data_IF_361105516473
#
_entry.id   IF_361105516473
#
_cell.length_a   1.000
_cell.length_b   1.000
_cell.length_c   1.000
_cell.angle_alpha   90.00
_cell.angle_beta   90.00
_cell.angle_gamma   90.00
#
_symmetry.space_group_name_H-M   'P 1'
#
loop_
_entity.id
_entity.type
_entity.pdbx_description
1 polymer ?
#
# COMPACT_ATOMS: atom_id res chain seq x y z
N UNK A 1 -2.64 -11.52 7.18
CA UNK A 1 -3.75 -11.62 7.54
C UNK A 1 -4.11 -12.91 6.64
N UNK A 2 -5.14 -13.48 6.69
CA UNK A 2 -5.11 -14.41 5.84
C UNK A 2 -3.98 -15.05 5.24
N UNK A 3 -4.23 -16.77 5.55
CA UNK A 3 -3.54 -17.75 4.78
C UNK A 3 -3.08 -17.54 3.40
N UNK A 4 -2.25 -17.94 2.37
CA UNK A 4 -2.08 -18.19 1.08
C UNK A 4 -2.85 -19.84 1.12
N UNK A 5 -3.85 -19.92 0.04
CA UNK A 5 -4.21 -20.96 -0.28
C UNK A 5 -3.23 -22.14 -0.51
N UNK A 6 -3.50 -23.05 0.39
CA UNK A 6 -1.96 -24.25 -0.13
C UNK A 6 -2.39 -25.23 -1.55
N UNK A 7 -3.86 -24.76 -1.93
CA UNK A 7 -3.81 -25.45 -3.60
C UNK A 7 -2.92 -24.77 -4.57
N UNK A 8 -2.38 -25.57 -5.27
CA UNK A 8 -0.99 -24.74 -6.14
C UNK A 8 -1.45 -24.34 -7.48
N UNK A 9 -3.47 -24.96 -7.57
CA UNK A 9 -3.84 -24.47 -8.89
C UNK A 9 -4.61 -23.59 -8.99
N UNK A 10 -4.93 -23.09 -7.93
CA UNK A 10 -6.12 -22.06 -8.12
C UNK A 10 -5.65 -20.83 -7.54
N UNK A 11 -5.80 -19.31 -8.69
CA UNK A 11 -5.29 -18.30 -8.21
C UNK A 11 -5.63 -17.85 -7.24
N UNK A 12 -5.34 -16.94 -6.52
CA UNK A 12 -6.13 -16.27 -5.00
C UNK A 12 -6.68 -15.17 -6.28
N UNK A 13 -6.52 -14.53 -6.97
CA UNK A 13 -7.76 -13.96 -7.95
C UNK A 13 -8.65 -14.51 -8.45
N UNK A 14 -8.67 -15.97 -8.81
CA UNK A 14 -10.04 -16.71 -9.07
C UNK A 14 -10.46 -17.13 -7.90
N UNK A 15 -10.11 -17.36 -6.99
CA UNK A 15 -10.75 -17.37 -5.38
C UNK A 15 -11.34 -16.40 -5.16
N UNK A 16 -11.12 -15.08 -5.04
CA UNK A 16 -11.74 -14.07 -4.88
C UNK A 16 -12.63 -13.73 -5.59
N UNK A 17 -12.30 -13.95 -7.16
CA UNK A 17 -13.75 -13.86 -7.64
C UNK A 17 -14.69 -14.50 -7.81
N UNK A 18 -14.78 -16.32 -7.38
CA UNK A 18 -15.22 -16.95 -7.19
C UNK A 18 -16.38 -16.50 -5.78
N UNK A 19 -15.79 -15.97 -4.79
CA UNK A 19 -16.36 -16.09 -3.13
C UNK A 19 -17.30 -14.39 -4.34
N UNK A 20 -16.57 -13.56 -4.60
CA UNK A 20 -17.62 -12.60 -4.92
C UNK A 20 -18.68 -13.25 -6.10
N UNK A 21 -18.61 -13.80 -6.88
CA UNK A 21 -19.54 -14.26 -7.87
C UNK A 21 -20.97 -15.18 -6.96
N UNK A 22 -20.66 -15.68 -5.79
CA UNK A 22 -21.58 -16.22 -4.62
C UNK A 22 -22.25 -15.43 -4.32
N UNK A 23 -22.22 -13.87 -4.02
CA UNK A 23 -22.55 -13.15 -3.78
C UNK A 23 -22.96 -11.90 -4.71
N UNK A 24 -23.09 -11.63 -5.82
CA UNK A 24 -23.47 -10.58 -6.82
C UNK A 24 -23.37 -11.14 -8.12
N UNK A 25 -23.74 -12.79 -7.85
CA UNK A 25 -23.79 -12.88 -9.69
C UNK A 25 -22.74 -13.07 -10.16
N UNK A 26 -23.10 -12.57 -11.49
CA UNK A 26 -22.81 -11.84 -13.08
C UNK A 26 -22.04 -10.66 -12.39
N UNK A 27 -22.22 -9.86 -11.32
CA UNK A 27 -21.75 -8.74 -11.52
C UNK A 27 -20.20 -8.71 -10.69
N UNK A 28 -19.68 -10.00 -10.58
CA UNK A 28 -18.44 -10.14 -9.99
C UNK A 28 -17.73 -9.43 -10.44
N UNK A 29 -16.95 -9.74 -11.91
CA UNK A 29 -15.66 -8.91 -12.25
C UNK A 29 -15.95 -7.45 -12.18
N UNK A 30 -17.62 -6.84 -12.11
CA UNK A 30 -17.83 -5.44 -12.21
C UNK A 30 -17.29 -4.98 -10.62
N UNK A 31 -17.63 -5.83 -9.60
CA UNK A 31 -17.72 -5.50 -8.48
C UNK A 31 -16.44 -5.14 -7.79
N UNK A 32 -15.68 -6.18 -7.72
CA UNK A 32 -13.81 -6.27 -7.63
C UNK A 32 -13.62 -5.33 -7.85
N UNK A 33 -13.02 -4.21 -7.18
CA UNK A 33 -12.32 -3.24 -7.52
C UNK A 33 -10.33 -3.56 -7.28
N UNK A 34 -9.81 -4.60 -6.47
CA UNK A 34 -8.45 -4.92 -6.26
C UNK A 34 -8.64 -6.13 -5.63
N UNK A 35 -7.98 -6.87 -5.82
CA UNK A 35 -7.40 -8.26 -5.78
C UNK A 35 -5.89 -8.31 -4.66
N UNK A 36 -5.53 -8.48 -3.71
CA UNK A 36 -4.17 -8.44 -2.79
C UNK A 36 -4.09 -9.93 -2.57
N UNK A 37 -2.87 -10.56 -2.85
CA UNK A 37 -2.50 -12.29 -3.35
C UNK A 37 -0.95 -12.19 -2.47
N UNK A 38 -0.29 -10.88 -2.17
CA UNK A 38 1.21 -11.40 -1.90
C UNK A 38 1.14 -10.97 0.02
N UNK A 39 0.93 -10.06 0.96
CA UNK A 39 1.08 -9.78 2.37
C UNK A 39 -0.26 -10.23 2.70
N UNK A 40 -1.39 -9.91 1.59
CA UNK A 40 -2.34 -10.27 2.51
C UNK A 40 -3.39 -11.28 1.46
N UNK A 41 -4.25 -11.84 1.89
CA UNK A 41 -5.52 -12.67 1.13
C UNK A 41 -6.19 -11.92 1.62
N UNK A 42 -6.97 -10.98 0.45
CA UNK A 42 -8.73 -10.33 0.40
C UNK A 42 -8.41 -9.45 -0.83
N UNK A 43 -9.70 -8.64 -0.81
CA UNK A 43 -9.86 -7.77 -1.58
C UNK A 43 -11.09 -7.12 -1.59
N UNK A 44 -11.43 -5.64 -2.07
CA UNK A 44 -11.41 -4.71 -2.34
C UNK A 44 -13.06 -4.78 -3.26
N UNK A 45 -14.18 -4.47 -2.88
CA UNK A 45 -15.27 -4.81 -3.58
C UNK A 45 -16.15 -3.72 -3.45
N UNK A 46 -17.42 -3.77 -4.65
CA UNK A 46 -18.39 -2.46 -4.33
C UNK A 46 -19.60 -3.56 -4.26
N UNK A 47 -20.35 -3.63 -2.78
CA UNK A 47 -21.37 -4.43 -2.42
C UNK A 47 -22.34 -3.56 -2.30
N UNK A 48 -23.76 -4.32 -2.25
CA UNK A 48 -24.79 -3.31 -1.39
C UNK A 48 -24.47 -4.10 0.10
N UNK A 49 -25.55 -3.71 1.15
CA UNK A 49 -25.30 -4.11 2.39
C UNK A 49 -25.87 -5.43 2.58
N UNK A 50 -26.76 -5.84 2.17
CA UNK A 50 -27.33 -7.68 2.12
C UNK A 50 -26.46 -8.58 1.36
N UNK A 51 -25.49 -8.07 0.10
CA UNK A 51 -24.42 -8.81 -0.54
C UNK A 51 -22.88 -8.99 0.55
N UNK A 52 -23.08 -7.96 1.30
CA UNK A 52 -22.00 -7.67 2.23
C UNK A 52 -22.26 -8.51 3.37
N UNK A 53 -23.68 -8.87 3.97
CA UNK A 53 -23.71 -9.14 5.03
C UNK A 53 -24.12 -10.92 4.42
N UNK A 54 -24.28 -11.32 3.51
CA UNK A 54 -23.93 -12.44 3.11
C UNK A 54 -22.39 -13.02 2.55
N UNK A 55 -21.65 -12.66 2.21
CA UNK A 55 -20.29 -12.39 2.47
C UNK A 55 -19.50 -12.34 3.69
N UNK A 56 -19.80 -11.68 4.14
CA UNK A 56 -19.34 -12.02 6.04
C UNK A 56 -19.49 -13.67 6.75
N UNK A 57 -20.86 -14.18 5.97
CA UNK A 57 -21.26 -14.60 6.58
C UNK A 57 -20.69 -16.59 6.11
N UNK A 58 -19.96 -16.15 4.90
CA UNK A 58 -19.03 -16.99 4.15
C UNK A 58 -18.35 -17.45 5.24
N UNK A 59 -17.94 -19.19 4.39
CA UNK A 59 -16.72 -20.01 5.34
C UNK A 59 -15.58 -19.21 4.40
N UNK A 60 -14.76 -19.14 5.56
CA UNK A 60 -13.22 -18.87 4.88
C UNK A 60 -13.29 -17.01 5.07
N UNK A 61 -14.09 -16.21 4.74
CA UNK A 61 -14.32 -14.50 5.07
C UNK A 61 -14.39 -14.27 6.97
N UNK A 62 -12.69 -14.27 6.78
CA UNK A 62 -12.55 -13.38 8.27
C UNK A 62 -13.35 -12.06 8.76
N UNK A 63 -13.26 -10.97 7.85
CA UNK A 63 -14.01 -9.51 8.33
C UNK A 63 -14.03 -9.53 7.17
N UNK A 64 -15.19 -8.48 7.11
CA UNK A 64 -15.90 -7.12 6.40
C UNK A 64 -15.77 -5.98 6.54
N UNK A 65 -15.57 -5.24 5.86
CA UNK A 65 -15.09 -3.92 6.58
C UNK A 65 -15.43 -2.73 5.58
N UNK A 66 -16.34 -1.56 5.82
CA UNK A 66 -16.51 -0.59 4.98
C UNK A 66 -14.97 0.23 4.46
N UNK A 67 -14.34 0.61 3.71
CA UNK A 67 -13.75 0.92 3.04
C UNK A 67 -13.48 2.47 3.53
N UNK A 68 -12.45 3.18 4.37
CA UNK A 68 -13.02 4.66 4.36
C UNK A 68 -11.41 5.68 4.07
N UNK A 69 -12.12 6.88 3.60
CA UNK A 69 -11.25 7.62 3.42
C UNK A 69 -10.07 8.10 4.65
N UNK A 70 -9.30 8.22 5.12
CA UNK A 70 -8.67 8.75 5.72
C UNK A 70 -7.71 9.79 5.89
N UNK A 71 -8.29 11.04 6.55
CA UNK A 71 -7.78 12.60 7.01
C UNK A 71 -6.68 12.42 7.43
N UNK A 72 -5.59 13.88 6.46
CA UNK A 72 -4.39 14.10 6.91
C UNK A 72 -4.63 14.47 8.53
N UNK A 73 -3.10 14.02 9.37
CA UNK A 73 -3.37 14.79 10.83
C UNK A 73 -2.20 15.53 10.72
N UNK A 74 -1.29 15.98 10.00
CA UNK A 74 -0.30 17.37 9.89
C UNK A 74 0.31 17.58 9.16
N UNK A 75 0.70 18.72 9.23
CA UNK A 75 1.13 19.62 7.68
C UNK A 75 2.68 20.13 8.23
N UNK A 76 3.08 20.31 9.67
CA UNK A 76 3.97 20.88 9.93
C UNK A 76 4.81 20.03 10.82
N UNK A 77 5.25 19.26 10.43
CA UNK A 77 5.85 18.11 11.86
C UNK A 77 7.25 18.84 12.56
N UNK A 78 8.15 18.76 11.46
CA UNK A 78 9.69 19.81 12.02
C UNK A 78 9.60 21.10 13.36
N UNK A 79 8.12 22.00 13.03
CA UNK A 79 8.35 22.52 13.71
C UNK A 79 7.84 21.62 15.15
N UNK A 80 6.76 21.12 14.79
CA UNK A 80 5.88 20.17 15.94
C UNK A 80 6.78 19.59 17.11
N UNK A 81 7.69 19.18 16.26
CA UNK A 81 8.54 17.77 17.27
C UNK A 81 10.42 19.03 17.74
N UNK A 82 10.28 20.08 17.71
CA UNK A 82 11.44 20.99 17.73
C UNK A 82 11.97 20.29 17.35
N UNK A 83 12.50 19.94 16.40
CA UNK A 83 14.37 19.63 15.86
C UNK A 83 15.13 20.42 16.00
N UNK A 84 16.23 20.90 16.11
CA UNK A 84 17.22 22.28 15.73
C UNK A 84 17.29 21.73 14.42
N UNK A 85 17.46 23.00 13.62
CA UNK A 85 17.72 23.14 11.95
C UNK A 85 19.25 22.29 12.11
N UNK A 86 20.46 22.42 12.75
CA UNK A 86 21.34 22.06 12.65
C UNK A 86 21.90 20.75 13.72
N UNK A 87 21.92 19.79 13.07
CA UNK A 87 21.86 18.28 13.79
C UNK A 87 23.76 17.75 13.11
N UNK A 88 24.42 17.26 14.32
CA UNK A 88 25.42 16.68 14.22
C UNK A 88 24.98 15.05 13.59
N UNK A 89 25.19 14.73 12.46
CA UNK A 89 24.76 13.25 11.78
C UNK A 89 25.80 12.14 12.40
N UNK A 90 25.32 11.48 12.47
CA UNK A 90 26.31 10.26 12.85
C UNK A 90 25.96 8.92 11.75
N UNK A 91 27.11 8.09 11.78
CA UNK A 91 26.99 7.36 10.45
C UNK A 91 26.18 5.96 10.69
N UNK A 92 25.28 5.82 11.52
CA UNK A 92 24.35 5.27 11.70
C UNK A 92 23.15 5.62 11.14
N UNK A 93 23.12 6.76 10.65
CA UNK A 93 21.98 7.35 9.50
C UNK A 93 22.13 7.53 7.92
N UNK A 94 22.62 6.25 8.21
CA UNK A 94 22.91 5.51 6.11
C UNK A 94 22.31 4.02 5.68
N UNK A 95 22.34 3.94 4.81
CA UNK A 95 21.73 2.50 4.43
C UNK A 95 19.94 1.97 5.02
N UNK A 96 19.43 3.00 5.28
CA UNK A 96 18.16 3.02 5.73
C UNK A 96 16.82 3.38 4.67
N UNK A 97 16.19 2.36 4.59
CA UNK A 97 14.55 2.47 3.94
C UNK A 97 13.52 3.23 4.71
N UNK A 98 13.05 4.63 4.46
CA UNK A 98 11.93 5.10 4.54
C UNK A 98 10.56 4.36 4.16
N UNK A 99 9.55 3.86 4.48
CA UNK A 99 8.73 4.10 3.14
C UNK A 99 7.41 5.26 3.49
N UNK A 100 7.47 6.09 2.80
CA UNK A 100 6.55 7.31 3.12
C UNK A 100 4.74 6.98 2.21
N UNK A 101 3.38 6.83 3.51
CA UNK A 101 2.43 6.61 2.64
C UNK A 101 1.51 7.99 2.79
N UNK A 102 1.93 8.85 1.82
CA UNK A 102 0.77 10.37 1.78
C UNK A 102 0.64 10.94 1.01
N UNK A 103 0.21 11.90 0.40
CA UNK A 103 0.04 12.32 -0.44
C UNK A 103 1.21 12.79 -2.09
N UNK A 104 2.08 12.60 -1.56
CA UNK A 104 3.29 12.67 -1.87
C UNK A 104 4.99 13.11 -1.96
N UNK A 105 5.78 14.01 -2.50
CA UNK A 105 6.97 14.60 -2.22
C UNK A 105 7.20 15.17 -3.03
N UNK A 106 7.86 16.49 -3.31
CA UNK A 106 8.57 17.64 -4.13
C UNK A 106 9.35 17.08 -4.66
N UNK A 107 9.49 16.26 -5.61
CA UNK A 107 10.85 15.44 -6.33
C UNK A 107 12.27 16.57 -6.23
N UNK A 108 11.72 17.90 -7.25
CA UNK A 108 12.58 18.85 -7.64
C UNK A 108 13.30 19.92 -6.77
N UNK A 109 13.20 19.55 -5.50
CA UNK A 109 12.97 20.32 -4.30
C UNK A 109 14.58 19.83 -4.11
N UNK A 110 15.42 21.28 -3.63
CA UNK A 110 16.76 21.14 -2.95
C UNK A 110 16.89 20.35 -2.03
N UNK A 111 16.24 20.10 -1.32
CA UNK A 111 16.38 19.15 -0.33
C UNK A 111 15.90 17.52 -0.57
N UNK A 112 15.98 17.57 -1.99
CA UNK A 112 16.14 15.92 -2.47
C UNK A 112 16.93 15.82 -3.09
N UNK A 113 18.08 16.96 -3.36
CA UNK A 113 19.38 16.87 -4.07
C UNK A 113 20.55 15.50 -3.46
N UNK A 114 20.80 14.42 -4.26
CA UNK A 114 21.45 13.20 -3.57
C UNK A 114 22.94 13.60 -3.83
N UNK A 115 23.37 15.59 -4.04
CA UNK A 115 24.81 15.62 -4.40
C UNK A 115 25.63 15.35 -2.85
N UNK A 116 26.65 14.21 -3.18
CA UNK A 116 27.53 13.68 -1.89
C UNK A 116 26.81 12.75 -1.20
N UNK A 117 26.01 12.11 -1.47
CA UNK A 117 25.68 10.57 -0.66
C UNK A 117 25.92 9.73 -2.33
N UNK A 118 25.73 8.42 -1.33
CA UNK A 118 26.43 6.89 -2.10
C UNK A 118 25.26 6.31 -2.62
N UNK A 119 24.90 5.46 -3.52
CA UNK A 119 24.28 4.57 -4.25
C UNK A 119 23.08 4.41 -3.14
N UNK A 120 22.13 4.19 -3.79
CA UNK A 120 20.76 3.17 -3.05
C UNK A 120 21.27 2.06 -2.30
N UNK A 121 20.36 1.67 -1.08
CA UNK A 121 20.91 0.79 -0.37
C UNK A 121 20.73 -0.63 -1.44
N UNK A 122 21.25 -1.61 -1.15
CA UNK A 122 21.53 -2.55 -2.45
C UNK A 122 20.48 -3.04 -1.78
N UNK A 123 19.81 -3.33 -0.62
CA UNK A 123 18.72 -4.22 -0.16
C UNK A 123 17.38 -3.64 -0.81
N UNK A 124 17.55 -2.48 -1.25
CA UNK A 124 16.19 -1.70 -2.33
C UNK A 124 16.37 -2.08 -3.32
N UNK A 125 15.03 -2.98 -3.57
CA UNK A 125 14.35 -3.33 -5.10
C UNK A 125 12.84 -3.05 -5.30
N UNK A 126 13.01 -1.38 -5.17
CA UNK A 126 12.29 -0.35 -6.03
C UNK A 126 12.61 -0.14 -7.23
N UNK A 127 11.99 1.07 -7.83
CA UNK A 127 12.11 1.77 -9.28
C UNK A 127 11.79 2.63 -9.09
N UNK A 128 12.55 4.15 -9.63
CA UNK A 128 12.11 5.23 -9.65
C UNK A 128 11.46 5.29 -10.92
N UNK A 129 9.75 5.75 -10.80
CA UNK A 129 9.07 5.52 -11.93
C UNK A 129 9.15 7.79 -12.34
N UNK A 130 9.39 8.09 -13.01
CA UNK A 130 8.74 9.25 -13.83
C UNK A 130 9.37 9.91 -15.22
N UNK A 131 8.44 10.18 -15.94
CA UNK A 131 8.63 11.50 -17.31
C UNK A 131 9.15 12.47 -16.65
N UNK A 132 9.16 13.21 -15.71
CA UNK A 132 8.77 14.81 -15.38
C UNK A 132 10.19 15.23 -14.37
N UNK A 133 10.84 14.27 -14.08
CA UNK A 133 11.94 14.60 -13.20
C UNK A 133 13.05 13.62 -12.94
N UNK A 134 13.80 14.11 -12.68
CA UNK A 134 15.45 13.21 -12.08
C UNK A 134 15.03 12.32 -11.42
N UNK A 135 15.79 10.79 -11.42
CA UNK A 135 15.83 9.97 -10.54
C UNK A 135 17.28 10.09 -10.00
N UNK A 136 17.57 10.04 -8.33
CA UNK A 136 17.97 9.65 -8.16
C UNK A 136 19.73 8.80 -8.68
N UNK A 137 20.52 8.68 -8.12
CA UNK A 137 21.46 7.81 -8.83
C UNK A 137 22.19 6.80 -7.74
#
# INVERSE_FOLDING_TARGET
MGDLPKMSDISVASLHTNMLQQVTGSRASKSLLWSYTRSFNGFVAKLTEDEKNQLARMEGVVSVFPSRKKQLHTTRSWDFMGFPQHVKRAPLESDVIVGMLDTGVWPESASFKDDGFGPPPAKWKGSCTSTNFTCNK
#
